data_IF_931881107588
#
_entry.id   IF_931881107588
#
_cell.length_a   1.000
_cell.length_b   1.000
_cell.length_c   1.000
_cell.angle_alpha   90.00
_cell.angle_beta   90.00
_cell.angle_gamma   90.00
#
_symmetry.space_group_name_H-M   'P 1'
#
loop_
_entity.id
_entity.type
_entity.pdbx_description
1 polymer ?
#
# COMPACT_ATOMS: atom_id res chain seq x y z
N UNK A 1 25.48 4.80 6.29
CA UNK A 1 25.07 5.98 7.57
C UNK A 1 23.19 5.78 7.15
N UNK A 2 22.61 5.31 8.69
CA UNK A 2 21.14 5.47 8.11
C UNK A 2 21.30 7.59 8.39
N UNK A 3 20.29 7.51 6.71
CA UNK A 3 20.19 9.33 7.18
C UNK A 3 18.72 9.21 7.68
N UNK A 4 18.88 10.60 9.31
CA UNK A 4 17.37 10.48 9.79
C UNK A 4 16.29 11.05 9.64
N UNK A 5 15.42 10.37 8.99
CA UNK A 5 13.97 11.62 8.17
C UNK A 5 13.59 12.19 9.02
N UNK A 6 13.50 12.22 10.44
CA UNK A 6 12.75 12.62 11.20
C UNK A 6 13.92 13.77 11.87
N UNK A 7 14.03 15.52 11.76
CA UNK A 7 14.53 16.02 12.52
C UNK A 7 14.34 16.82 13.79
N UNK A 8 15.47 16.02 14.94
CA UNK A 8 14.92 16.35 16.25
C UNK A 8 14.33 18.32 16.73
N UNK A 9 15.01 18.94 15.64
CA UNK A 9 14.69 20.05 16.20
C UNK A 9 13.56 20.74 15.84
N UNK A 10 12.79 19.54 14.98
CA UNK A 10 11.24 20.30 14.18
C UNK A 10 10.39 19.33 15.18
N UNK A 11 9.34 19.92 15.03
CA UNK A 11 7.95 19.37 15.89
C UNK A 11 7.08 18.88 14.58
N UNK A 12 6.38 17.61 14.36
CA UNK A 12 5.89 17.43 13.50
C UNK A 12 4.62 17.10 13.90
N UNK A 13 3.45 17.93 13.40
CA UNK A 13 2.04 17.44 13.78
C UNK A 13 1.86 15.83 12.71
N UNK A 14 0.63 15.36 13.13
CA UNK A 14 0.12 14.62 12.20
C UNK A 14 -0.29 13.98 11.02
N UNK A 15 -0.52 15.53 10.40
CA UNK A 15 -0.72 15.72 9.04
C UNK A 15 1.15 15.58 8.45
N UNK A 16 1.89 16.37 9.21
CA UNK A 16 3.26 16.43 8.45
C UNK A 16 3.91 14.91 7.84
N UNK A 17 3.19 14.10 8.77
CA UNK A 17 3.57 12.39 8.13
C UNK A 17 3.49 12.13 6.68
N UNK A 18 2.30 12.68 6.39
CA UNK A 18 1.28 12.19 4.61
C UNK A 18 2.23 12.92 4.08
N UNK A 19 2.93 13.93 4.27
CA UNK A 19 3.93 14.35 3.16
C UNK A 19 5.34 14.10 3.54
N UNK A 20 5.96 13.23 4.12
CA UNK A 20 6.84 12.50 3.72
C UNK A 20 7.10 12.01 2.08
N UNK A 21 7.91 12.12 1.65
CA UNK A 21 8.36 11.35 0.51
C UNK A 21 9.31 10.27 0.18
N UNK A 22 9.60 10.13 1.74
CA UNK A 22 10.69 8.69 1.52
C UNK A 22 9.89 7.57 1.34
N UNK A 23 10.53 6.50 0.58
CA UNK A 23 10.20 5.46 0.89
C UNK A 23 9.35 4.88 2.50
N UNK A 24 8.55 3.98 2.08
CA UNK A 24 7.84 3.14 3.16
C UNK A 24 9.07 2.43 4.31
N UNK A 25 9.71 1.82 3.72
CA UNK A 25 11.27 0.85 3.88
C UNK A 25 12.02 1.83 5.07
N UNK A 26 11.94 3.42 4.39
CA UNK A 26 12.82 4.11 5.22
C UNK A 26 12.19 4.84 6.48
N UNK A 27 10.45 4.76 6.00
CA UNK A 27 10.01 5.57 7.22
C UNK A 27 9.75 4.45 8.61
N UNK A 28 9.66 3.29 7.96
CA UNK A 28 9.35 2.01 8.99
C UNK A 28 10.94 2.40 9.52
N UNK A 29 11.99 1.79 9.01
CA UNK A 29 13.36 1.84 9.98
C UNK A 29 13.50 2.85 10.78
N UNK A 30 13.17 4.25 10.60
CA UNK A 30 13.17 5.12 11.32
C UNK A 30 12.61 5.30 12.53
N UNK A 31 11.47 4.55 12.91
CA UNK A 31 10.56 4.45 13.73
C UNK A 31 10.80 2.92 14.45
N UNK A 32 12.43 2.34 14.15
CA UNK A 32 12.83 1.09 14.81
C UNK A 32 11.85 -0.27 13.95
N UNK A 33 11.22 -0.45 12.78
CA UNK A 33 10.61 -0.95 12.27
C UNK A 33 11.28 -1.74 11.09
N UNK A 34 10.77 -2.88 10.49
CA UNK A 34 11.16 -3.59 9.42
C UNK A 34 10.15 -3.76 8.36
N UNK A 35 10.02 -3.26 7.17
CA UNK A 35 9.11 -3.40 6.55
C UNK A 35 9.47 -4.73 5.65
N UNK A 36 8.00 -6.01 5.72
CA UNK A 36 8.54 -7.07 4.84
C UNK A 36 7.43 -6.90 3.59
N UNK A 37 8.06 -6.85 2.89
CA UNK A 37 7.01 -7.09 1.63
C UNK A 37 6.96 -8.64 0.89
N UNK A 38 5.53 -8.60 1.01
CA UNK A 38 5.64 -10.52 0.26
C UNK A 38 4.27 -10.27 -1.00
N UNK A 39 5.01 -10.91 -1.61
CA UNK A 39 3.47 -11.23 -2.80
C UNK A 39 2.44 -11.76 -2.46
N UNK A 40 1.43 -11.65 -2.12
CA UNK A 40 -0.20 -12.29 -2.00
C UNK A 40 0.18 -13.39 -3.34
N UNK A 41 -0.08 -14.28 -2.85
CA UNK A 41 -0.61 -15.79 -3.96
C UNK A 41 -1.92 -15.81 -3.88
N UNK A 42 -2.91 -14.98 -4.85
CA UNK A 42 -4.24 -14.82 -4.12
C UNK A 42 -4.29 -16.66 -5.24
N UNK A 43 -5.34 -16.82 -4.71
CA UNK A 43 -6.05 -18.24 -5.59
C UNK A 43 -6.12 -17.65 -7.02
N UNK A 44 -5.64 -18.93 -8.01
CA UNK A 44 -6.26 -18.48 -9.41
C UNK A 44 -7.59 -19.20 -9.41
N UNK A 45 -8.46 -18.18 -9.54
CA UNK A 45 -9.71 -19.34 -10.00
C UNK A 45 -9.96 -19.76 -11.18
N UNK A 46 -10.10 -20.90 -11.20
CA UNK A 46 -9.90 -21.60 -12.41
C UNK A 46 -11.13 -22.31 -13.11
N UNK A 47 -11.86 -22.19 -12.24
CA UNK A 47 -13.85 -22.49 -12.41
C UNK A 47 -14.75 -21.30 -12.20
N UNK A 48 -14.45 -20.02 -12.97
CA UNK A 48 -15.32 -18.92 -12.46
C UNK A 48 -16.32 -19.12 -13.69
N UNK A 49 -17.93 -19.75 -13.35
CA UNK A 49 -18.92 -19.59 -14.18
C UNK A 49 -19.27 -18.78 -14.79
N UNK A 50 -19.50 -18.78 -16.62
CA UNK A 50 -19.39 -17.69 -17.19
C UNK A 50 -20.46 -16.98 -16.94
N UNK A 51 -21.34 -17.09 -16.35
CA UNK A 51 -22.41 -16.07 -16.14
C UNK A 51 -22.74 -15.12 -15.09
N UNK A 52 -21.57 -15.68 -14.05
CA UNK A 52 -21.11 -14.11 -13.06
C UNK A 52 -20.56 -13.87 -14.04
N UNK A 53 -19.39 -13.83 -15.06
CA UNK A 53 -18.72 -12.81 -15.28
C UNK A 53 -19.59 -11.88 -16.80
N UNK A 54 -20.22 -12.63 -17.02
CA UNK A 54 -21.45 -12.06 -17.78
C UNK A 54 -21.96 -11.14 -17.11
N UNK A 55 -22.76 -11.28 -15.88
CA UNK A 55 -23.33 -10.32 -14.86
C UNK A 55 -22.69 -9.01 -15.01
N UNK A 56 -21.54 -9.03 -14.54
CA UNK A 56 -20.13 -8.20 -14.02
C UNK A 56 -20.44 -7.38 -15.48
N UNK A 57 -20.02 -8.03 -16.30
CA UNK A 57 -19.66 -7.21 -17.93
C UNK A 57 -21.15 -6.07 -17.97
N UNK A 58 -22.23 -7.04 -17.92
CA UNK A 58 -23.19 -6.46 -18.62
C UNK A 58 -23.43 -4.97 -17.46
N UNK A 59 -22.79 -5.30 -16.53
CA UNK A 59 -23.29 -4.15 -15.06
C UNK A 59 -22.22 -3.30 -15.25
N UNK A 60 -20.67 -3.44 -15.67
CA UNK A 60 -19.89 -2.08 -16.02
C UNK A 60 -20.22 -1.52 -16.78
N UNK A 61 -21.00 -1.82 -18.25
CA UNK A 61 -21.30 -1.54 -19.60
C UNK A 61 -22.67 -0.43 -19.10
N UNK A 62 -23.26 -0.53 -18.10
CA UNK A 62 -24.80 0.29 -18.07
C UNK A 62 -23.91 1.74 -17.49
N UNK A 63 -22.62 1.95 -16.88
CA UNK A 63 -22.79 3.29 -16.58
C UNK A 63 -21.72 4.23 -18.31
#
# INVERSE_FOLDING_TARGET
>A
MAQTILKSDRRYTFSDYFYLNNPAEEIAAEFGYTLISTFLELPKTLDIPEERLRVLRDNYNQT
#
